data_IF_254893385300
#
_entry.id   IF_254893385300
#
_cell.length_a   1.000
_cell.length_b   1.000
_cell.length_c   1.000
_cell.angle_alpha   90.00
_cell.angle_beta   90.00
_cell.angle_gamma   90.00
#
_symmetry.space_group_name_H-M   'P 1'
#
loop_
_entity.id
_entity.type
_entity.pdbx_description
1 polymer ?
#
# COMPACT_ATOMS: atom_id res chain seq x y z
N UNK A 1 -5.07 -3.55 -10.70
CA UNK A 1 -4.46 -4.56 -9.29
C UNK A 1 -3.50 -4.70 -9.32
N UNK A 2 -2.57 -5.48 -8.09
CA UNK A 2 -1.46 -5.59 -7.84
C UNK A 2 -1.25 -7.22 -8.06
N UNK A 3 0.08 -7.36 -8.93
CA UNK A 3 0.79 -8.57 -9.73
C UNK A 3 -0.25 -9.39 -9.93
N UNK A 4 -1.20 -8.24 -10.65
CA UNK A 4 -2.28 -8.93 -11.75
C UNK A 4 -3.48 -9.93 -11.16
N UNK A 5 -3.88 -9.30 -9.41
CA UNK A 5 -4.68 -10.35 -8.89
C UNK A 5 -5.23 -8.83 -8.06
N UNK A 6 -6.35 -9.48 -7.38
CA UNK A 6 -7.07 -9.20 -6.81
C UNK A 6 -8.11 -9.77 -5.64
N UNK A 7 -8.00 -9.90 -4.37
CA UNK A 7 -6.98 -8.87 -3.64
C UNK A 7 -5.19 -9.25 -3.98
N UNK A 8 -4.46 -8.20 -3.99
CA UNK A 8 -3.47 -8.50 -4.43
C UNK A 8 -2.34 -9.46 -3.11
N UNK A 9 -1.04 -9.90 -3.39
CA UNK A 9 -0.17 -10.78 -2.61
C UNK A 9 -0.22 -10.64 -1.33
N UNK A 10 -0.62 -11.68 -0.61
CA UNK A 10 -0.70 -11.53 1.21
C UNK A 10 0.99 -10.93 1.60
N UNK A 11 0.96 -10.22 2.79
CA UNK A 11 2.15 -9.84 3.21
C UNK A 11 1.96 -10.11 4.83
N UNK A 12 2.95 -10.78 4.85
CA UNK A 12 2.78 -11.08 6.95
C UNK A 12 4.08 -11.00 7.39
N UNK A 13 4.48 -10.14 8.57
CA UNK A 13 5.24 -9.59 9.11
C UNK A 13 5.15 -9.92 10.66
N UNK A 14 6.10 -9.52 11.00
CA UNK A 14 6.13 -9.37 12.93
C UNK A 14 6.31 -7.91 13.40
N UNK A 15 6.25 -7.47 14.88
CA UNK A 15 6.19 -6.72 15.05
C UNK A 15 7.69 -6.26 15.51
N UNK A 16 8.03 -4.82 14.81
CA UNK A 16 9.55 -4.91 14.55
C UNK A 16 10.61 -4.80 13.03
N UNK A 17 9.51 -5.71 12.45
CA UNK A 17 10.23 -5.98 10.98
C UNK A 17 9.80 -4.80 10.48
N UNK A 18 10.91 -4.86 9.04
CA UNK A 18 10.94 -4.08 8.04
C UNK A 18 10.09 -4.57 6.56
N UNK A 19 9.09 -3.76 6.22
CA UNK A 19 8.50 -4.10 5.03
C UNK A 19 9.29 -3.32 3.89
N UNK A 20 9.93 -4.18 2.77
CA UNK A 20 10.02 -3.47 1.65
C UNK A 20 8.98 -3.96 0.36
N UNK A 21 8.71 -2.69 0.24
CA UNK A 21 8.08 -2.88 -1.33
C UNK A 21 8.37 -2.07 -2.37
N UNK A 22 8.33 -2.53 -3.64
CA UNK A 22 8.97 -1.68 -5.03
C UNK A 22 7.94 -1.68 -5.61
N UNK A 23 7.06 -0.43 -5.44
CA UNK A 23 5.65 -0.42 -6.63
C UNK A 23 6.33 -0.06 -7.73
N UNK A 24 6.21 -0.68 -8.74
CA UNK A 24 5.92 -0.14 -10.19
C UNK A 24 4.86 0.11 -10.98
N UNK A 25 4.67 1.07 -11.70
CA UNK A 25 3.44 1.48 -11.95
C UNK A 25 4.01 0.99 -13.35
N UNK A 26 2.65 0.22 -14.19
CA UNK A 26 2.41 -0.52 -14.98
C UNK A 26 1.03 0.01 -15.72
N UNK A 27 -0.09 1.10 -15.31
CA UNK A 27 -1.10 1.48 -15.51
C UNK A 27 -1.33 1.28 -17.16
N UNK A 28 -2.47 0.68 -17.39
CA UNK A 28 -2.51 1.14 -19.10
C UNK A 28 -3.88 1.50 -18.76
N UNK A 29 -4.35 2.99 -19.26
CA UNK A 29 -5.58 3.50 -18.58
C UNK A 29 -6.08 4.36 -20.21
N UNK A 30 -7.07 3.92 -20.16
CA UNK A 30 -7.55 4.45 -22.12
C UNK A 30 -7.76 5.79 -21.98
N UNK A 31 -7.22 6.21 -22.77
CA UNK A 31 -7.22 8.05 -23.23
C UNK A 31 -8.84 8.39 -22.93
N UNK A 32 -10.15 7.96 -22.97
CA UNK A 32 -11.31 8.43 -22.33
C UNK A 32 -11.29 8.98 -20.47
N UNK A 33 -10.62 7.79 -20.33
CA UNK A 33 -10.32 7.86 -18.75
C UNK A 33 -9.47 9.17 -18.77
N UNK A 34 -8.18 8.75 -19.50
CA UNK A 34 -7.86 10.32 -18.84
C UNK A 34 -8.18 11.70 -19.65
N UNK A 35 -9.01 11.72 -20.09
CA UNK A 35 -9.80 12.94 -20.69
C UNK A 35 -10.06 13.64 -19.33
N UNK A 36 -11.11 12.43 -18.29
CA UNK A 36 -12.44 12.83 -17.38
C UNK A 36 -11.14 13.39 -16.87
N UNK A 37 -10.15 12.25 -15.89
CA UNK A 37 -9.46 12.15 -15.49
C UNK A 37 -7.56 12.08 -15.52
N UNK A 38 -6.85 13.32 -16.28
CA UNK A 38 -5.58 13.49 -16.65
C UNK A 38 -4.47 12.72 -15.61
N UNK A 39 -4.72 12.83 -13.85
CA UNK A 39 -4.26 11.72 -13.39
C UNK A 39 -4.66 10.15 -13.28
N UNK A 40 -5.50 9.78 -13.55
CA UNK A 40 -5.57 8.45 -13.47
C UNK A 40 -4.94 7.58 -13.54
N UNK A 41 -3.60 7.93 -14.13
CA UNK A 41 -2.44 6.55 -14.68
C UNK A 41 -1.70 6.85 -13.70
N UNK A 42 -1.73 7.57 -12.70
CA UNK A 42 -0.47 7.83 -11.30
C UNK A 42 -0.96 7.27 -10.12
N UNK A 43 0.23 6.65 -9.23
CA UNK A 43 -0.24 5.78 -8.25
C UNK A 43 0.58 6.19 -7.23
N UNK A 44 0.41 5.29 -5.82
CA UNK A 44 1.14 5.11 -4.80
C UNK A 44 0.94 4.02 -4.01
N UNK A 45 1.61 3.92 -2.58
CA UNK A 45 1.07 3.19 -1.69
C UNK A 45 1.10 3.61 -0.24
N UNK A 46 -0.23 3.32 0.27
CA UNK A 46 -0.44 3.22 1.70
C UNK A 46 -0.49 1.98 2.23
N UNK A 47 0.03 2.19 3.78
CA UNK A 47 -0.13 1.04 4.35
C UNK A 47 -1.02 1.67 5.59
N UNK A 48 -2.39 1.22 5.35
CA UNK A 48 -3.57 1.38 6.04
C UNK A 48 -3.53 0.77 7.55
N UNK A 49 -4.05 1.63 8.75
CA UNK A 49 -4.23 1.14 10.02
C UNK A 49 -2.37 1.13 10.85
N UNK A 50 -1.39 1.31 9.93
CA UNK A 50 -0.19 1.40 10.73
C UNK A 50 0.33 2.37 11.38
N UNK A 51 1.78 1.98 12.46
CA UNK A 51 1.93 3.10 12.96
C UNK A 51 3.32 3.64 12.27
N UNK A 52 3.42 3.26 11.40
CA UNK A 52 4.80 3.78 10.48
C UNK A 52 5.30 5.25 10.38
N UNK A 53 6.42 5.65 10.22
CA UNK A 53 6.06 6.86 9.64
C UNK A 53 5.82 7.74 8.36
N UNK A 54 5.03 8.39 8.11
CA UNK A 54 4.53 9.01 7.13
C UNK A 54 5.69 10.08 6.21
N UNK A 55 6.96 9.70 6.60
CA UNK A 55 7.76 10.90 5.68
C UNK A 55 9.20 9.61 4.87
N UNK A 56 9.62 10.67 4.00
CA UNK A 56 10.41 9.76 2.75
C UNK A 56 9.91 8.64 2.55
N UNK A 57 10.74 7.76 2.17
CA UNK A 57 10.36 6.36 1.61
C UNK A 57 9.20 5.03 2.69
N UNK A 58 8.83 5.97 3.77
CA UNK A 58 7.67 5.74 4.68
C UNK A 58 6.38 5.17 3.62
N UNK A 59 5.59 5.28 4.88
CA UNK A 59 4.02 5.90 4.72
C UNK A 59 3.60 7.33 3.61
N UNK A 60 4.57 7.36 2.81
CA UNK A 60 4.36 8.57 2.51
C UNK A 60 3.09 9.21 0.85
N UNK A 61 1.94 9.48 1.55
CA UNK A 61 0.92 9.63 0.65
C UNK A 61 1.16 10.39 -0.36
N UNK A 62 1.90 11.77 -0.49
CA UNK A 62 2.39 12.35 -0.98
C UNK A 62 3.10 12.34 -2.32
N UNK A 63 3.53 11.00 -2.29
CA UNK A 63 4.39 10.69 -3.54
C UNK A 63 3.45 10.46 -4.79
N UNK A 64 3.74 10.71 -5.62
CA UNK A 64 2.98 10.28 -6.72
C UNK A 64 4.45 9.05 -7.63
N UNK A 65 3.87 8.38 -7.85
CA UNK A 65 4.49 7.24 -9.34
C UNK A 65 3.78 7.29 -10.41
N UNK A 66 4.50 8.00 -11.27
CA UNK A 66 4.08 8.50 -12.95
C UNK A 66 4.18 6.82 -13.58
N UNK A 67 3.13 6.74 -14.66
CA UNK A 67 3.23 5.83 -15.65
C UNK A 67 4.57 5.61 -16.03
N UNK A 68 4.90 4.13 -16.03
CA UNK A 68 6.20 3.62 -16.03
C UNK A 68 7.53 4.06 -15.08
N UNK A 69 7.51 4.53 -14.09
CA UNK A 69 7.98 4.76 -13.04
C UNK A 69 8.00 3.50 -11.92
N UNK A 70 9.03 3.73 -11.27
CA UNK A 70 8.92 2.58 -10.21
C UNK A 70 9.12 3.51 -8.35
N UNK A 71 9.08 3.21 -7.48
CA UNK A 71 8.65 3.92 -6.35
C UNK A 71 9.01 2.70 -5.07
N UNK A 72 10.49 2.62 -4.69
CA UNK A 72 10.37 1.97 -3.18
C UNK A 72 9.75 2.42 -2.07
N UNK A 73 9.33 1.64 -1.44
CA UNK A 73 8.16 2.23 0.10
C UNK A 73 8.80 1.00 1.00
N UNK A 74 9.55 1.92 2.29
CA UNK A 74 10.35 1.18 3.57
C UNK A 74 9.40 1.18 4.54
N UNK A 75 8.34 0.23 5.04
CA UNK A 75 7.60 0.53 6.32
C UNK A 75 8.36 -0.46 7.45
N UNK A 76 8.96 0.52 8.21
CA UNK A 76 9.46 -0.08 9.45
C UNK A 76 7.80 -0.09 10.65
N UNK A 77 7.85 -1.65 10.66
CA UNK A 77 7.03 -1.77 12.47
C UNK A 77 7.14 -1.36 13.19
N UNK A 78 7.03 -0.74 14.14
CA UNK A 78 7.13 -0.43 15.73
C UNK A 78 7.11 -1.93 16.40
N UNK A 79 7.95 -2.40 17.18
CA UNK A 79 8.12 -3.28 18.18
C UNK A 79 6.98 -3.20 18.89
N UNK A 80 6.27 -2.26 19.00
CA UNK A 80 5.02 -2.36 19.97
C UNK A 80 3.85 -2.09 18.88
N UNK A 81 3.88 -3.05 18.24
CA UNK A 81 3.05 -2.57 16.73
C UNK A 81 1.45 -3.24 17.07
N UNK A 82 0.21 -3.39 17.35
CA UNK A 82 -0.65 -4.14 17.62
C UNK A 82 -0.37 -5.18 16.54
N UNK A 83 -1.02 -6.50 16.65
CA UNK A 83 -1.16 -7.51 15.99
C UNK A 83 -2.50 -7.68 15.18
N UNK A 84 -3.19 -8.05 13.62
CA UNK A 84 -3.98 -7.48 13.22
C UNK A 84 -4.10 -7.62 11.88
N UNK A 85 -4.95 -7.32 11.18
CA UNK A 85 -5.29 -7.24 9.74
C UNK A 85 -4.95 -5.49 9.15
N UNK A 86 -4.36 -5.30 8.88
CA UNK A 86 -3.79 -4.30 7.88
C UNK A 86 -4.11 -4.66 6.36
N UNK A 87 -4.19 -3.41 5.47
CA UNK A 87 -4.18 -3.19 4.12
C UNK A 87 -3.55 -2.33 3.05
N UNK A 88 -2.90 -2.60 2.42
CA UNK A 88 -2.23 -1.66 1.45
C UNK A 88 -3.19 -1.07 -0.19
N UNK A 89 -3.21 -0.39 -0.37
CA UNK A 89 -4.10 0.38 -1.50
C UNK A 89 -3.43 1.73 -1.94
N UNK A 90 -3.56 2.40 -3.33
CA UNK A 90 -3.19 3.50 -3.87
C UNK A 90 -4.21 5.14 -2.56
N UNK A 91 -3.26 5.90 -2.25
CA UNK A 91 -3.93 7.01 -1.84
C UNK A 91 -3.85 8.24 -2.75
N UNK A 92 -3.33 8.27 -3.63
CA UNK A 92 -3.19 9.56 -4.40
C UNK A 92 -4.54 9.99 -4.75
N UNK A 93 -4.66 11.24 -4.08
CA UNK A 93 -5.31 12.82 -4.68
C UNK A 93 -6.11 12.29 -5.97
N UNK A 94 -7.63 12.07 -6.06
CA UNK A 94 -8.17 11.94 -7.03
C UNK A 94 -7.81 10.72 -7.98
N UNK A 95 -7.52 9.70 -7.68
CA UNK A 95 -6.97 8.64 -8.53
C UNK A 95 -7.55 7.52 -7.29
N UNK A 96 -8.20 7.65 -6.24
CA UNK A 96 -7.97 6.10 -5.09
C UNK A 96 -9.18 5.56 -5.37
N UNK A 97 -10.45 6.21 -5.79
CA UNK A 97 -11.20 5.50 -5.92
C UNK A 97 -11.59 4.94 -6.96
N UNK A 98 -11.25 5.27 -8.02
CA UNK A 98 -10.92 4.11 -9.23
C UNK A 98 -9.94 3.34 -9.24
N UNK A 99 -8.64 3.56 -8.51
CA UNK A 99 -7.42 2.50 -7.92
C UNK A 99 -8.06 1.50 -7.69
N UNK A 100 -9.08 1.74 -6.11
CA UNK A 100 -9.98 0.61 -5.55
C UNK A 100 -10.61 0.13 -6.97
N UNK A 101 -11.65 0.14 -6.67
CA UNK A 101 -12.78 -0.18 -8.37
C UNK A 101 -12.08 -1.03 -8.82
N UNK A 102 -11.05 -0.38 -9.38
CA UNK A 102 -9.92 -1.65 -10.37
C UNK A 102 -8.96 -2.48 -9.71
N UNK A 103 -9.42 -2.94 -8.16
CA UNK A 103 -9.21 -3.93 -7.44
C UNK A 103 -7.62 -3.63 -6.95
N UNK A 104 -7.25 -2.55 -6.68
CA UNK A 104 -5.39 -2.79 -6.08
C UNK A 104 -6.01 -2.43 -4.68
N UNK A 105 -5.88 -3.81 -4.12
CA UNK A 105 -5.53 -4.09 -2.70
C UNK A 105 -4.97 -4.82 -2.08
N UNK A 106 -4.31 -5.33 -1.17
CA UNK A 106 -3.31 -5.97 -0.56
C UNK A 106 -3.58 -5.97 0.96
N UNK A 107 -3.95 -7.26 1.32
CA UNK A 107 -3.72 -7.51 2.58
C UNK A 107 -2.12 -8.12 3.17
N UNK A 108 -2.17 -7.13 4.93
CA UNK A 108 -0.96 -7.16 5.46
C UNK A 108 -1.53 -7.86 6.56
N UNK A 109 -0.85 -8.95 7.22
CA UNK A 109 -1.18 -9.28 8.28
C UNK A 109 0.08 -9.36 9.67
N UNK A 110 -0.25 -8.41 10.87
CA UNK A 110 1.04 -8.20 11.68
C UNK A 110 0.90 -9.52 12.73
N UNK A 111 1.81 -9.90 12.91
CA UNK A 111 1.35 -11.37 13.60
C UNK A 111 1.46 -11.08 15.35
N UNK A 112 0.48 -11.47 16.15
CA UNK A 112 0.68 -11.61 17.76
C UNK A 112 1.92 -11.75 17.79
N UNK A 113 2.68 -10.77 18.65
CA UNK A 113 3.69 -11.23 19.68
C UNK A 113 3.23 -11.86 21.42
N UNK A 114 4.45 -12.63 21.54
CA UNK A 114 3.44 -13.53 22.89
C UNK A 114 3.31 -12.71 23.91
N UNK A 115 3.27 -11.18 23.78
CA UNK A 115 2.40 -10.66 24.54
C UNK A 115 0.94 -10.72 24.83
N UNK A 116 0.26 -10.35 22.98
CA UNK A 116 -0.70 -10.31 22.79
C UNK A 116 -1.86 -11.77 23.15
N UNK A 117 -0.77 -12.74 23.09
CA UNK A 117 -1.24 -14.43 23.19
C UNK A 117 -1.66 -14.37 24.73
N UNK A 118 -0.94 -14.20 25.73
CA UNK A 118 -1.83 -13.86 26.91
C UNK A 118 -2.87 -12.93 27.40
N UNK A 119 -3.65 -12.53 26.81
CA UNK A 119 -4.73 -11.65 26.41
C UNK A 119 -5.84 -12.12 26.00
N UNK A 120 -5.94 -13.86 25.98
CA UNK A 120 -6.54 -14.36 25.35
C UNK A 120 -7.26 -15.33 26.31
#
# INVERSE_FOLDING_TARGET
MYNEQTPGPVIVADPGDTIRVKLKNNLDVEAQTKQWNPQADRTNLHLHGSHVTPKGRGDNVMIAVENGDSQEYIYQIPENHPSGLLWMHPHLHGTTSLSLAGGAALPVFILPDEKDTNNL
#
